data_IF_512481128415
#
_entry.id   IF_512481128415
#
_cell.length_a   1.000
_cell.length_b   1.000
_cell.length_c   1.000
_cell.angle_alpha   90.00
_cell.angle_beta   90.00
_cell.angle_gamma   90.00
#
_symmetry.space_group_name_H-M   'P 1'
#
loop_
_entity.id
_entity.type
_entity.pdbx_description
1 polymer ?
#
# COMPACT_ATOMS: atom_id res chain seq x y z
N UNK A 1 6.57 17.45 -9.46
CA UNK A 1 7.61 16.60 -8.80
C UNK A 1 7.44 15.29 -8.93
N UNK A 2 6.84 13.75 -8.12
CA UNK A 2 6.59 13.32 -8.93
C UNK A 2 6.26 12.63 -9.73
N UNK A 3 4.85 13.29 -10.24
CA UNK A 3 4.41 13.26 -11.05
C UNK A 3 4.80 13.79 -12.62
N UNK A 4 6.05 14.59 -12.94
CA UNK A 4 6.93 14.66 -13.37
C UNK A 4 7.57 14.12 -13.72
N UNK A 5 8.16 12.88 -13.10
CA UNK A 5 9.06 11.86 -13.10
C UNK A 5 8.45 10.38 -12.95
N UNK A 6 7.04 10.74 -13.80
CA UNK A 6 6.14 9.57 -14.05
C UNK A 6 6.40 8.48 -12.65
N UNK A 7 5.94 9.44 -11.59
CA UNK A 7 5.85 8.42 -10.65
C UNK A 7 4.41 8.64 -9.81
N UNK A 8 3.71 8.03 -9.33
CA UNK A 8 2.48 8.20 -8.41
C UNK A 8 3.04 8.31 -6.67
N UNK A 9 3.27 9.47 -6.00
CA UNK A 9 3.55 8.96 -4.41
C UNK A 9 2.46 10.04 -3.98
N UNK A 10 1.92 8.93 -3.02
CA UNK A 10 0.76 9.51 -1.97
C UNK A 10 1.55 9.48 -0.55
N UNK A 11 1.45 10.74 -0.31
CA UNK A 11 2.08 11.72 0.67
C UNK A 11 1.37 11.76 2.13
N UNK A 12 0.35 11.95 1.74
CA UNK A 12 -0.69 11.46 3.23
C UNK A 12 -2.17 11.88 2.78
N UNK A 13 -2.92 11.30 3.20
CA UNK A 13 -4.74 10.51 3.00
C UNK A 13 -5.22 9.64 4.05
N UNK A 14 -6.85 9.99 3.76
CA UNK A 14 -7.23 8.81 4.62
C UNK A 14 -8.16 8.69 3.14
N UNK A 15 -8.42 6.99 3.38
CA UNK A 15 -8.51 6.04 2.81
C UNK A 15 -9.60 5.32 3.28
N UNK A 16 -11.04 4.82 2.56
CA UNK A 16 -12.06 4.12 3.39
C UNK A 16 -11.92 3.13 2.03
N UNK A 17 -11.96 1.63 2.78
CA UNK A 17 -12.46 0.93 1.50
C UNK A 17 -13.75 0.26 2.10
N UNK A 18 -14.68 0.14 0.85
CA UNK A 18 -15.59 -1.32 1.03
C UNK A 18 -16.19 -2.13 2.19
N UNK A 19 -15.16 -2.41 3.28
CA UNK A 19 -15.14 -3.97 3.76
C UNK A 19 -15.31 -2.54 5.38
N UNK A 20 -15.20 -0.84 5.34
CA UNK A 20 -14.97 -0.35 6.67
C UNK A 20 -13.53 -0.06 6.81
N UNK A 21 -12.73 -0.86 6.12
CA UNK A 21 -11.01 -0.69 6.60
C UNK A 21 -10.79 0.98 6.03
N UNK A 22 -10.04 1.63 7.41
CA UNK A 22 -9.81 2.51 7.18
C UNK A 22 -8.07 3.07 6.83
N UNK A 23 -7.81 3.65 6.01
CA UNK A 23 -6.27 3.31 5.54
C UNK A 23 -5.68 5.01 5.61
N UNK A 24 -4.46 5.04 6.66
CA UNK A 24 -4.23 6.62 7.27
C UNK A 24 -3.01 6.92 6.64
N UNK A 25 -2.14 7.24 5.26
CA UNK A 25 -1.36 7.33 4.71
C UNK A 25 -0.63 8.72 5.42
N UNK A 26 0.69 8.81 6.28
CA UNK A 26 1.14 10.65 7.05
C UNK A 26 2.23 10.50 6.28
N UNK A 27 2.43 11.72 6.37
CA UNK A 27 4.16 12.04 5.67
C UNK A 27 5.36 11.36 6.66
N UNK A 28 4.98 11.60 7.63
CA UNK A 28 5.63 9.85 8.41
C UNK A 28 5.20 8.89 8.50
N UNK A 29 5.73 7.82 8.04
CA UNK A 29 4.76 6.64 8.24
C UNK A 29 4.37 6.01 9.79
N UNK A 30 5.61 6.24 10.97
CA UNK A 30 4.58 6.00 12.15
C UNK A 30 3.77 6.95 12.35
N UNK A 31 3.02 7.82 11.87
CA UNK A 31 2.18 8.75 12.65
C UNK A 31 0.91 8.24 11.52
N UNK A 32 0.76 7.35 10.78
CA UNK A 32 -0.09 6.86 9.96
C UNK A 32 -0.45 5.59 10.44
N UNK A 33 -1.11 4.31 9.51
CA UNK A 33 -1.40 2.88 10.01
C UNK A 33 -1.11 2.28 8.78
N UNK A 34 -0.47 2.85 7.57
CA UNK A 34 -0.34 1.89 6.43
C UNK A 34 0.89 2.67 5.91
N UNK A 35 1.23 1.72 5.13
CA UNK A 35 2.45 1.57 4.04
C UNK A 35 2.31 1.49 2.82
N UNK A 36 2.25 2.88 1.77
CA UNK A 36 1.84 2.98 0.46
C UNK A 36 3.26 3.15 -0.45
N UNK A 37 3.92 1.96 -1.08
CA UNK A 37 4.82 2.05 -1.62
C UNK A 37 4.62 3.32 -2.97
N UNK A 38 5.71 4.07 -3.39
CA UNK A 38 5.26 4.68 -4.80
C UNK A 38 5.55 3.80 -5.96
N UNK A 39 4.67 4.20 -7.09
CA UNK A 39 5.01 2.80 -8.21
C UNK A 39 5.25 4.21 -9.64
N UNK A 40 6.11 3.55 -10.13
CA UNK A 40 6.23 4.36 -12.00
C UNK A 40 5.02 3.87 -12.90
N UNK A 41 4.59 4.81 -13.33
CA UNK A 41 3.61 4.82 -14.43
C UNK A 41 4.43 4.48 -15.83
N UNK A 42 5.29 5.21 -15.95
CA UNK A 42 6.02 5.33 -16.70
C UNK A 42 5.66 4.17 -18.53
N UNK A 43 6.11 3.11 -17.80
CA UNK A 43 5.52 1.67 -18.89
C UNK A 43 4.58 1.33 -19.19
N UNK A 44 3.34 2.02 -17.95
CA UNK A 44 2.28 1.29 -17.71
C UNK A 44 1.13 2.03 -18.96
N UNK A 45 1.66 3.65 -18.30
CA UNK A 45 0.37 4.54 -19.47
C UNK A 45 1.23 4.77 -20.88
N UNK A 46 1.29 4.03 -21.69
CA UNK A 46 1.47 3.79 -23.27
C UNK A 46 0.57 4.81 -24.37
N UNK A 47 -0.20 5.39 -23.92
CA UNK A 47 -1.05 6.73 -24.76
C UNK A 47 -1.03 7.46 -23.76
N UNK A 48 -0.72 8.82 -23.58
CA UNK A 48 -1.09 9.95 -23.00
C UNK A 48 -2.69 10.41 -23.43
N UNK A 49 -3.08 9.97 -24.89
CA UNK A 49 -4.44 10.87 -25.33
C UNK A 49 -5.44 9.94 -24.65
N UNK A 50 -5.20 8.61 -23.49
CA UNK A 50 -6.08 7.91 -22.76
C UNK A 50 -6.14 8.32 -21.66
N UNK A 51 -6.91 8.49 -21.12
CA UNK A 51 -7.29 8.73 -19.36
C UNK A 51 -6.70 7.85 -18.70
N UNK A 52 -5.70 7.60 -17.59
CA UNK A 52 -5.05 6.85 -16.48
C UNK A 52 -5.42 6.82 -15.18
N UNK A 53 -5.99 6.01 -15.19
CA UNK A 53 -6.91 5.77 -13.86
C UNK A 53 -6.35 4.84 -12.57
N UNK A 54 -5.84 5.64 -11.71
CA UNK A 54 -4.71 4.88 -10.16
C UNK A 54 -5.59 4.62 -9.22
N UNK A 55 -5.75 3.34 -9.00
CA UNK A 55 -6.41 2.73 -8.01
C UNK A 55 -5.46 2.55 -6.60
N UNK A 56 -5.57 2.28 -5.39
CA UNK A 56 -5.24 1.85 -3.73
C UNK A 56 -5.95 0.32 -4.09
N UNK A 57 -5.29 -0.82 -4.03
CA UNK A 57 -5.60 -2.08 -3.85
C UNK A 57 -5.35 -2.72 -2.18
N UNK A 58 -6.22 -3.11 -1.73
CA UNK A 58 -5.85 -4.01 -0.34
C UNK A 58 -6.11 -5.64 -0.52
N UNK A 59 -5.32 -6.58 -0.31
CA UNK A 59 -5.95 -7.82 -0.58
C UNK A 59 -6.79 -8.00 0.51
N UNK A 60 -7.21 -9.44 0.35
CA UNK A 60 -8.59 -9.04 1.42
C UNK A 60 -7.89 -10.02 2.37
N UNK A 61 -8.52 -10.31 3.37
CA UNK A 61 -8.40 -10.87 4.74
C UNK A 61 -8.72 -12.28 4.38
N UNK A 62 -7.36 -13.16 4.66
CA UNK A 62 -7.34 -14.64 4.99
C UNK A 62 -7.13 -15.20 6.04
N UNK A 63 -7.67 -16.60 6.11
CA UNK A 63 -7.25 -17.48 7.93
C UNK A 63 -6.23 -16.90 7.86
N UNK A 64 -4.79 -17.09 7.11
CA UNK A 64 -3.62 -17.37 7.41
C UNK A 64 -2.72 -16.30 6.58
N UNK A 65 -1.52 -16.00 6.81
CA UNK A 65 -0.81 -15.24 5.78
C UNK A 65 -1.37 -13.97 5.60
N UNK A 66 -1.61 -13.15 6.50
CA UNK A 66 -1.84 -11.59 6.55
C UNK A 66 -0.91 -10.87 6.88
N UNK A 67 -0.14 -11.13 7.44
CA UNK A 67 1.32 -10.35 7.91
C UNK A 67 2.72 -10.69 7.24
N UNK A 68 3.03 -9.82 6.81
CA UNK A 68 4.63 -10.23 6.40
C UNK A 68 5.96 -9.04 6.97
N UNK A 69 6.67 -9.59 7.44
CA UNK A 69 7.66 -8.86 7.19
C UNK A 69 7.96 -7.14 6.70
N UNK A 70 8.83 -6.53 7.05
CA UNK A 70 8.68 -5.04 6.66
C UNK A 70 10.03 -5.64 5.67
N UNK A 71 9.74 -5.10 4.39
CA UNK A 71 11.42 -5.56 3.45
C UNK A 71 12.43 -4.50 3.80
N UNK A 72 13.46 -4.90 4.16
CA UNK A 72 14.65 -3.90 4.62
C UNK A 72 14.60 -2.73 3.74
N UNK A 73 14.63 -2.51 2.28
CA UNK A 73 14.09 -1.38 2.00
C UNK A 73 13.44 -0.01 2.44
N UNK A 74 12.47 -0.72 2.98
CA UNK A 74 11.87 0.35 3.88
C UNK A 74 12.46 0.59 5.39
N UNK A 75 13.40 -0.06 5.36
CA UNK A 75 14.00 0.53 6.55
C UNK A 75 15.56 1.51 6.59
N UNK A 76 15.90 2.46 7.45
CA UNK A 76 16.80 3.01 7.44
C UNK A 76 17.30 3.78 8.81
N UNK A 77 18.35 2.62 9.48
CA UNK A 77 18.59 3.19 10.83
C UNK A 77 17.37 2.94 11.66
N UNK A 78 16.78 1.67 11.01
CA UNK A 78 15.62 1.72 12.25
C UNK A 78 14.12 2.77 11.97
N UNK A 79 13.98 3.55 11.08
CA UNK A 79 12.94 4.35 10.82
C UNK A 79 12.46 4.03 9.65
N UNK A 80 11.16 4.13 9.43
CA UNK A 80 10.29 3.49 8.45
C UNK A 80 10.45 4.54 7.36
N UNK A 81 10.39 4.15 5.75
CA UNK A 81 10.93 5.23 4.49
C UNK A 81 9.96 4.45 3.76
N UNK A 82 9.82 5.59 2.12
CA UNK A 82 9.08 5.01 1.58
C UNK A 82 9.77 4.28 0.55
N UNK A 83 9.32 3.60 0.08
CA UNK A 83 9.74 2.48 -1.09
C UNK A 83 9.33 2.49 -2.09
N UNK A 84 10.02 2.28 -3.50
CA UNK A 84 9.77 1.83 -4.75
C UNK A 84 8.85 0.22 -4.90
N UNK A 85 7.53 0.60 -5.18
CA UNK A 85 6.93 -0.85 -5.29
C UNK A 85 7.45 -1.58 -6.76
N UNK A 86 8.26 -0.99 -7.65
CA UNK A 86 8.93 -1.80 -8.67
C UNK A 86 9.91 -2.58 -8.28
N UNK A 87 10.42 -1.96 -6.64
CA UNK A 87 11.71 -2.77 -6.57
C UNK A 87 11.61 -4.22 -4.89
N UNK A 88 10.14 -4.31 -4.61
CA UNK A 88 9.47 -4.39 -3.52
C UNK A 88 9.07 -6.02 -4.37
N UNK A 89 9.78 -7.02 -3.00
CA UNK A 89 9.36 -8.61 -3.26
C UNK A 89 8.06 -8.73 -3.36
N UNK A 90 7.12 -9.11 -4.00
CA UNK A 90 5.86 -9.83 -3.91
C UNK A 90 5.86 -10.18 -2.49
N UNK A 91 4.95 -9.12 -1.40
CA UNK A 91 4.38 -9.37 -0.35
C UNK A 91 3.37 -10.27 -0.75
N UNK A 92 2.80 -11.47 0.46
CA UNK A 92 1.72 -11.78 0.21
C UNK A 92 0.57 -11.50 1.21
N UNK A 93 0.81 -10.19 2.10
CA UNK A 93 0.20 -9.88 3.24
C UNK A 93 -0.54 -9.05 3.32
N UNK A 94 -1.42 -8.50 3.94
CA UNK A 94 -2.09 -7.14 4.00
C UNK A 94 -1.79 -6.21 5.25
N UNK A 95 -0.80 -6.68 5.96
CA UNK A 95 -0.30 -6.23 6.75
C UNK A 95 1.33 -6.30 6.91
N UNK A 96 2.41 -5.40 6.91
CA UNK A 96 3.44 -5.47 7.21
C UNK A 96 3.91 -5.33 9.01
N UNK A 97 4.40 -5.96 9.46
CA UNK A 97 5.37 -5.96 10.69
C UNK A 97 6.30 -5.21 11.02
N UNK A 98 7.05 -3.85 11.51
CA UNK A 98 7.98 -3.00 11.44
C UNK A 98 9.21 -4.47 12.46
N UNK A 99 8.84 -5.11 13.44
CA UNK A 99 9.87 -5.73 13.88
C UNK A 99 9.89 -7.06 14.61
N UNK A 100 10.09 -7.35 12.34
CA UNK A 100 10.03 -8.40 12.17
C UNK A 100 11.80 -9.51 11.99
N UNK A 101 11.80 -10.23 13.21
CA UNK A 101 12.36 -11.47 13.24
C UNK A 101 11.62 -12.07 11.72
N UNK A 102 12.20 -13.09 10.94
CA UNK A 102 11.84 -13.77 9.91
C UNK A 102 10.73 -14.70 10.76
N UNK A 103 10.54 -14.83 12.21
CA UNK A 103 10.15 -16.06 12.86
C UNK A 103 8.05 -15.43 13.19
N UNK A 104 7.73 -14.49 12.72
CA UNK A 104 6.60 -13.68 13.25
C UNK A 104 5.41 -14.49 12.60
N UNK A 105 5.62 -15.12 11.58
CA UNK A 105 4.14 -16.02 11.24
C UNK A 105 4.25 -16.83 12.11
N UNK A 106 4.93 -17.41 12.72
CA UNK A 106 4.47 -18.59 13.86
C UNK A 106 4.20 -17.62 15.63
N UNK A 107 4.42 -16.19 15.51
CA UNK A 107 4.28 -15.99 16.66
C UNK A 107 2.45 -14.96 16.68
N UNK A 108 2.33 -14.95 15.61
CA UNK A 108 0.64 -14.90 15.46
C UNK A 108 0.11 -15.97 14.79
N UNK A 109 0.51 -17.19 14.69
CA UNK A 109 -0.24 -17.94 15.13
C UNK A 109 -0.74 -18.58 16.26
N UNK A 110 0.18 -17.95 17.30
CA UNK A 110 -0.53 -18.55 18.41
C UNK A 110 -1.53 -17.68 19.08
N UNK A 111 -2.54 -18.27 19.52
CA UNK A 111 -2.79 -17.68 21.34
C UNK A 111 -3.51 -18.40 21.92
N UNK A 112 -3.10 -19.74 22.16
CA UNK A 112 -3.90 -20.67 23.11
C UNK A 112 -2.84 -20.85 24.10
N UNK A 113 -1.57 -20.24 24.28
CA UNK A 113 -0.98 -20.44 25.79
C UNK A 113 -1.51 -19.38 26.55
N UNK A 114 -2.12 -20.17 27.65
CA UNK A 114 -2.60 -19.97 28.97
C UNK A 114 -1.49 -19.21 29.87
N UNK A 115 -0.80 -18.68 29.20
CA UNK A 115 0.35 -18.03 30.52
C UNK A 115 0.37 -16.56 30.32
N UNK A 116 0.05 -15.39 30.95
CA UNK A 116 0.10 -14.33 31.08
C UNK A 116 0.22 -12.93 29.84
N UNK A 117 -1.17 -12.97 29.35
CA UNK A 117 -1.32 -11.47 28.42
C UNK A 117 -0.78 -10.77 29.05
N UNK A 118 -0.02 -10.27 29.97
CA UNK A 118 0.78 -9.46 30.81
C UNK A 118 1.77 -8.86 29.99
N UNK A 119 2.74 -9.82 29.40
CA UNK A 119 3.84 -9.86 28.84
C UNK A 119 4.28 -10.35 27.43
N UNK A 120 2.75 -9.87 26.60
CA UNK A 120 3.09 -10.10 25.43
C UNK A 120 3.30 -8.70 25.00
N UNK A 121 4.85 -8.60 24.33
CA UNK A 121 4.53 -6.99 23.63
C UNK A 121 3.83 -6.15 22.62
N UNK A 122 2.58 -5.49 22.67
CA UNK A 122 2.08 -4.75 21.61
C UNK A 122 2.96 -4.53 20.55
N UNK A 123 2.95 -5.35 19.35
CA UNK A 123 3.48 -4.79 18.20
C UNK A 123 2.39 -3.78 17.22
N UNK A 124 2.89 -3.19 16.86
CA UNK A 124 2.19 -2.10 15.73
C UNK A 124 2.35 -2.56 14.58
N UNK A 125 1.15 -3.13 13.87
CA UNK A 125 1.09 -3.43 12.07
C UNK A 125 0.67 -2.73 11.21
N UNK A 126 1.12 -2.36 10.22
CA UNK A 126 0.56 -1.43 9.18
C UNK A 126 0.12 -2.19 8.15
N UNK A 127 -0.92 -1.43 7.39
CA UNK A 127 -1.74 -1.71 6.53
C UNK A 127 -0.88 -2.14 5.79
N UNK A 128 -1.13 -2.82 3.98
CA UNK A 128 -0.01 -2.66 2.80
C UNK A 128 -0.96 -2.47 1.61
N UNK A 129 -1.73 -1.32 1.47
CA UNK A 129 -2.38 -1.19 0.26
C UNK A 129 -0.79 -0.90 -1.08
N UNK A 130 -1.52 -1.13 -2.17
CA UNK A 130 -0.71 -1.21 -2.91
C UNK A 130 -1.19 -0.10 -4.13
N UNK A 131 -0.66 0.85 -5.35
CA UNK A 131 -0.62 1.24 -6.12
C UNK A 131 -1.20 0.15 -7.22
N UNK A 132 -2.73 0.16 -8.57
CA UNK A 132 -2.79 -0.44 -9.32
C UNK A 132 -3.27 0.48 -10.43
N UNK A 133 -3.11 -0.45 -11.93
CA UNK A 133 -3.64 0.28 -12.75
C UNK A 133 -4.76 -0.41 -13.23
N UNK A 134 -5.64 0.36 -13.70
CA UNK A 134 -7.09 0.12 -14.02
C UNK A 134 -7.21 -1.34 -14.59
N UNK A 135 -6.22 -1.82 -15.26
CA UNK A 135 -5.97 -3.02 -16.41
C UNK A 135 -5.64 -4.19 -15.11
N UNK A 136 -5.21 -3.98 -14.22
CA UNK A 136 -4.51 -5.04 -13.36
C UNK A 136 -5.84 -5.24 -12.28
N UNK A 137 -6.91 -4.03 -11.99
CA UNK A 137 -7.82 -4.83 -11.29
C UNK A 137 -8.73 -6.22 -11.59
N UNK A 138 -8.89 -6.50 -12.78
CA UNK A 138 -9.59 -7.32 -12.90
C UNK A 138 -8.95 -8.63 -13.10
N UNK A 139 -7.30 -8.88 -12.57
CA UNK A 139 -6.73 -9.84 -11.92
C UNK A 139 -6.83 -10.13 -10.83
N UNK A 140 -7.52 -9.50 -9.87
CA UNK A 140 -7.55 -9.85 -8.70
C UNK A 140 -8.74 -9.28 -8.32
N UNK A 141 -9.74 -10.44 -8.24
CA UNK A 141 -11.10 -10.25 -7.89
C UNK A 141 -11.33 -10.15 -6.37
N UNK A 142 -10.68 -10.84 -6.05
CA UNK A 142 -10.59 -10.96 -4.14
C UNK A 142 -10.12 -9.71 -3.46
N UNK A 143 -9.92 -9.03 -4.49
CA UNK A 143 -8.55 -7.44 -3.59
C UNK A 143 -10.09 -6.31 -3.21
N UNK A 144 -10.19 -5.58 -2.86
CA UNK A 144 -10.69 -4.13 -2.62
C UNK A 144 -9.67 -3.33 -3.30
N UNK A 145 -10.81 -2.58 -4.00
CA UNK A 145 -9.96 -1.54 -5.14
C UNK A 145 -10.65 -0.13 -4.89
N UNK A 146 -9.92 0.85 -4.32
CA UNK A 146 -10.41 2.42 -4.50
C UNK A 146 -9.94 2.99 -5.22
N UNK A 147 -10.38 3.54 -6.58
CA UNK A 147 -10.19 4.57 -7.20
C UNK A 147 -9.65 5.83 -6.95
N UNK A 148 -8.45 6.20 -6.67
CA UNK A 148 -7.71 7.26 -6.20
C UNK A 148 -7.73 8.29 -6.93
N UNK A 149 -7.39 8.52 -8.28
CA UNK A 149 -7.55 9.56 -9.08
C UNK A 149 -7.84 9.50 -10.38
N UNK A 150 -7.77 10.09 -11.46
CA UNK A 150 -7.14 10.02 -13.09
C UNK A 150 -6.38 10.68 -13.77
N UNK A 151 -5.05 10.78 -14.51
CA UNK A 151 -3.92 11.27 -15.14
C UNK A 151 -4.90 11.64 -16.50
N UNK A 152 -4.53 13.07 -17.06
CA UNK A 152 -4.25 13.26 -18.05
C UNK A 152 -3.47 13.79 -18.54
N UNK A 153 -3.06 14.25 -19.85
CA UNK A 153 -2.01 14.38 -20.62
C UNK A 153 -2.72 15.14 -21.86
N UNK A 154 -2.58 16.77 -21.74
CA UNK A 154 -2.99 17.24 -23.24
C UNK A 154 -2.09 18.16 -23.14
N UNK A 155 -0.64 18.01 -23.54
CA UNK A 155 0.60 18.31 -24.04
C UNK A 155 1.77 18.92 -23.48
N UNK A 156 1.16 19.01 -22.02
CA UNK A 156 1.81 19.86 -20.89
C UNK A 156 2.49 19.02 -19.70
N UNK A 157 2.42 17.41 -20.24
CA UNK A 157 2.43 16.30 -19.11
C UNK A 157 1.70 15.95 -18.18
N UNK A 158 1.85 14.39 -17.33
CA UNK A 158 1.28 14.22 -16.40
C UNK A 158 0.33 15.04 -15.39
N UNK A 159 -0.64 15.39 -15.68
CA UNK A 159 -2.04 15.98 -14.58
C UNK A 159 -3.19 15.42 -14.21
N UNK A 160 -2.96 15.60 -12.64
CA UNK A 160 -4.63 15.07 -12.49
C UNK A 160 -5.27 15.62 -13.33
N UNK A 161 -6.90 14.23 -13.62
CA UNK A 161 -7.78 15.23 -14.39
C UNK A 161 -8.29 15.83 -13.15
N UNK A 162 -9.17 17.51 -13.31
CA UNK A 162 -9.94 18.16 -12.54
C UNK A 162 -11.40 17.49 -12.12
N UNK A 163 -11.64 17.05 -13.64
CA UNK A 163 -13.12 16.56 -13.61
C UNK A 163 -13.26 14.92 -12.99
N UNK A 164 -12.20 14.57 -12.66
CA UNK A 164 -12.75 13.05 -12.13
C UNK A 164 -12.54 13.61 -10.34
N UNK A 165 -14.32 13.29 -9.73
CA UNK A 165 -14.02 12.98 -8.66
C UNK A 165 -14.15 11.22 -8.45
N UNK A 166 -13.18 10.76 -7.16
CA UNK A 166 -13.35 9.56 -6.71
C UNK A 166 -14.34 9.13 -6.34
N UNK A 167 -15.40 8.29 -6.51
CA UNK A 167 -16.63 7.89 -5.35
C UNK A 167 -16.55 7.86 -3.75
#
# INVERSE_FOLDING_TARGET
>A
AALAEGRILVRSGIMRFQDGTEVVIAAVPEDGNAILPSRSFREAWTDPHMPFTVFAGLPPLKPYGNVAGIPSCMRDGGRLIGCDADTLPEAPGRYLCPNSDDSIADRYALPLATESRRDMPVRTLYLYPRLFWENETTDRPDWLFLPLLRLTDEGSGPRPDPAYAPP
#
